data_IF_210019844338
#
_entry.id   IF_210019844338
#
_cell.length_a   1.000
_cell.length_b   1.000
_cell.length_c   1.000
_cell.angle_alpha   90.00
_cell.angle_beta   90.00
_cell.angle_gamma   90.00
#
_symmetry.space_group_name_H-M   'P 1'
#
loop_
_entity.id
_entity.type
_entity.pdbx_description
1 polymer ?
#
# COMPACT_ATOMS: atom_id res chain seq x y z
N UNK A 1 52.45 -49.33 46.86
CA UNK A 1 52.60 -49.46 44.99
C UNK A 1 51.15 -48.85 44.81
N UNK A 2 50.94 -47.89 44.14
CA UNK A 2 49.75 -47.17 43.65
C UNK A 2 49.78 -46.94 42.85
N UNK A 3 48.12 -47.02 41.79
CA UNK A 3 48.39 -47.20 40.31
C UNK A 3 47.07 -45.86 40.65
N UNK A 4 47.08 -44.81 39.78
CA UNK A 4 46.59 -43.94 39.74
C UNK A 4 45.57 -43.88 38.75
N UNK A 5 43.95 -43.99 39.18
CA UNK A 5 43.06 -43.91 38.39
C UNK A 5 43.04 -42.56 37.61
N UNK A 6 42.63 -42.73 36.64
CA UNK A 6 42.38 -40.97 35.41
C UNK A 6 40.95 -41.83 35.14
N UNK A 7 40.30 -40.60 35.68
CA UNK A 7 39.01 -40.50 35.44
C UNK A 7 38.76 -39.69 34.54
N UNK A 8 38.46 -39.94 33.10
CA UNK A 8 38.14 -39.01 31.79
C UNK A 8 36.74 -38.87 31.78
N UNK A 9 36.42 -37.64 32.10
CA UNK A 9 34.93 -36.79 32.11
C UNK A 9 35.44 -36.06 30.59
N UNK A 10 34.08 -37.30 29.92
CA UNK A 10 33.50 -36.68 28.95
C UNK A 10 32.89 -35.21 28.96
N UNK A 11 33.03 -34.43 28.45
CA UNK A 11 32.44 -33.12 28.60
C UNK A 11 31.18 -33.12 27.87
N UNK A 12 30.17 -33.93 27.30
CA UNK A 12 29.07 -33.51 26.16
C UNK A 12 29.08 -32.36 26.33
N UNK A 13 29.51 -31.35 25.37
CA UNK A 13 29.02 -29.99 24.88
C UNK A 13 27.74 -30.10 23.80
N UNK A 14 26.70 -29.26 25.12
CA UNK A 14 25.25 -29.57 24.48
C UNK A 14 25.52 -28.21 23.57
N UNK A 15 25.99 -28.23 22.26
CA UNK A 15 25.53 -27.33 21.15
C UNK A 15 24.20 -26.75 21.20
N UNK A 16 23.83 -25.40 21.33
CA UNK A 16 22.40 -24.46 21.28
C UNK A 16 22.09 -25.30 19.81
N UNK A 17 21.36 -25.49 19.63
CA UNK A 17 20.35 -25.88 18.12
C UNK A 17 19.63 -24.49 17.79
N UNK A 18 20.36 -23.72 17.41
CA UNK A 18 19.57 -22.24 16.94
C UNK A 18 18.79 -22.84 16.02
N UNK A 19 17.79 -23.23 16.39
CA UNK A 19 15.82 -23.39 15.59
C UNK A 19 15.97 -21.95 14.37
N UNK A 20 16.96 -22.00 13.17
CA UNK A 20 16.21 -20.98 12.54
C UNK A 20 14.87 -21.19 12.62
N UNK A 21 14.25 -20.12 12.99
CA UNK A 21 12.53 -20.20 12.79
C UNK A 21 12.32 -19.57 11.52
N UNK A 22 12.11 -20.64 10.30
CA UNK A 22 12.20 -20.26 8.80
C UNK A 22 10.77 -19.56 8.92
N UNK A 23 11.16 -18.48 8.72
CA UNK A 23 9.34 -17.54 8.53
C UNK A 23 8.29 -18.16 7.30
N UNK A 24 7.09 -18.36 8.18
CA UNK A 24 6.25 -19.26 7.47
C UNK A 24 5.78 -18.62 5.91
N UNK A 25 6.10 -19.45 4.61
CA UNK A 25 5.28 -19.04 4.01
C UNK A 25 3.60 -18.17 4.06
N UNK A 26 3.88 -16.94 3.50
CA UNK A 26 1.96 -16.87 3.63
C UNK A 26 1.11 -17.78 2.43
N UNK A 27 0.45 -17.75 3.62
CA UNK A 27 -0.82 -18.34 3.53
C UNK A 27 -2.05 -17.94 2.89
N UNK A 28 -3.08 -18.69 1.36
CA UNK A 28 -4.46 -17.83 0.94
C UNK A 28 -5.51 -18.24 2.09
N UNK A 29 -6.06 -17.21 2.36
CA UNK A 29 -6.96 -17.43 3.43
C UNK A 29 -7.20 -16.47 4.92
N UNK A 30 -5.49 -16.75 5.05
CA UNK A 30 -5.35 -16.35 6.48
C UNK A 30 -4.19 -15.04 6.24
N UNK A 31 -3.22 -14.79 5.13
CA UNK A 31 -2.29 -13.85 4.52
C UNK A 31 -2.05 -12.89 3.98
N UNK A 32 -3.16 -13.60 2.97
CA UNK A 32 -3.83 -13.03 1.69
C UNK A 32 -5.02 -13.32 0.95
N UNK A 33 -5.85 -12.79 0.54
CA UNK A 33 -7.20 -13.11 -0.31
C UNK A 33 -6.75 -13.72 -1.81
N UNK A 34 -7.34 -14.53 -2.23
CA UNK A 34 -7.09 -15.27 -4.17
C UNK A 34 -8.12 -14.50 -5.32
N UNK A 35 -8.31 -13.38 -5.41
CA UNK A 35 -9.11 -13.05 -5.97
C UNK A 35 -10.31 -13.94 -7.08
N UNK A 36 -11.06 -13.75 -7.44
CA UNK A 36 -12.57 -14.83 -8.67
C UNK A 36 -12.89 -14.40 -9.11
N UNK A 37 -13.31 -13.60 -10.08
CA UNK A 37 -12.51 -13.73 -11.31
C UNK A 37 -10.61 -13.11 -11.00
N UNK A 38 -9.93 -13.49 -11.48
CA UNK A 38 -8.87 -12.70 -11.50
C UNK A 38 -8.97 -11.80 -12.52
N UNK A 39 -8.38 -10.14 -12.46
CA UNK A 39 -9.03 -8.65 -12.94
C UNK A 39 -7.89 -8.74 -14.20
N UNK A 40 -8.11 -8.14 -14.78
CA UNK A 40 -7.21 -7.36 -15.97
C UNK A 40 -6.08 -6.42 -15.06
N UNK A 41 -5.04 -6.85 -15.82
CA UNK A 41 -4.30 -5.22 -15.19
C UNK A 41 -3.68 -4.39 -16.33
N UNK A 42 -3.04 -3.19 -15.65
CA UNK A 42 -2.70 -2.38 -17.12
C UNK A 42 -1.88 -2.41 -17.45
N UNK A 43 -0.61 -3.14 -16.90
CA UNK A 43 1.07 -2.58 -17.15
C UNK A 43 0.94 -4.11 -17.57
N UNK A 44 1.07 -3.81 -18.97
CA UNK A 44 1.57 -5.09 -20.10
C UNK A 44 2.69 -5.71 -19.91
N UNK A 45 2.93 -6.71 -19.71
CA UNK A 45 4.80 -7.25 -19.77
C UNK A 45 5.46 -6.95 -18.18
N UNK A 46 4.49 -6.50 -17.18
CA UNK A 46 4.77 -6.16 -16.04
C UNK A 46 3.90 -6.76 -14.72
N UNK A 47 4.27 -6.88 -14.04
CA UNK A 47 3.63 -7.42 -12.66
C UNK A 47 2.68 -6.10 -11.71
N UNK A 48 1.69 -5.96 -12.20
CA UNK A 48 1.02 -4.27 -11.35
C UNK A 48 1.06 -5.21 -9.71
N UNK A 49 0.89 -3.80 -9.13
CA UNK A 49 0.56 -4.09 -7.47
C UNK A 49 0.24 -2.55 -7.82
N UNK A 50 -1.35 -2.94 -6.77
CA UNK A 50 -2.36 -1.59 -6.54
C UNK A 50 -2.01 -1.26 -5.18
N UNK A 51 -1.97 -0.10 -4.89
CA UNK A 51 -2.31 0.43 -3.45
C UNK A 51 -3.59 0.89 -3.39
N UNK A 52 -4.35 0.38 -2.47
CA UNK A 52 -5.86 1.07 -2.29
C UNK A 52 -5.42 1.54 -0.76
N UNK A 53 -5.97 3.02 -1.14
CA UNK A 53 -5.59 3.81 -0.18
C UNK A 53 -7.27 5.25 0.06
N UNK A 54 -7.11 5.59 1.68
CA UNK A 54 -7.75 6.73 1.62
C UNK A 54 -7.02 8.01 2.34
N UNK A 55 -6.92 9.08 1.43
CA UNK A 55 -6.29 10.21 2.67
C UNK A 55 -6.21 10.59 4.03
N UNK A 56 -8.02 10.31 4.40
CA UNK A 56 -8.65 10.25 5.77
C UNK A 56 -8.11 8.72 6.41
N UNK A 57 -7.11 8.20 5.98
CA UNK A 57 -6.99 6.64 6.85
C UNK A 57 -5.89 7.07 7.54
N UNK A 58 -5.40 6.44 8.64
CA UNK A 58 -4.39 6.76 9.97
C UNK A 58 -3.64 5.75 9.72
N UNK A 59 -4.00 4.64 9.17
CA UNK A 59 -3.05 3.29 9.07
C UNK A 59 -2.58 3.26 7.84
N UNK A 60 -3.14 4.25 6.56
CA UNK A 60 -2.68 4.33 5.34
C UNK A 60 -1.57 5.60 5.49
N UNK A 61 -1.95 6.62 6.57
CA UNK A 61 -0.61 7.71 6.71
C UNK A 61 0.69 7.07 7.26
N UNK A 62 0.53 6.06 8.25
CA UNK A 62 1.89 5.67 8.79
C UNK A 62 2.20 4.88 8.32
N UNK A 63 1.72 4.04 7.19
CA UNK A 63 2.28 2.91 5.94
C UNK A 63 3.32 4.14 5.04
N UNK A 64 3.09 5.16 4.52
CA UNK A 64 3.13 6.14 3.54
C UNK A 64 5.18 5.93 3.39
N UNK A 65 5.44 5.91 5.05
CA UNK A 65 7.44 6.28 4.65
C UNK A 65 7.82 4.80 4.97
N UNK A 66 7.25 3.94 5.17
CA UNK A 66 7.44 2.37 4.49
C UNK A 66 7.11 2.23 3.17
N UNK A 67 5.98 2.53 2.38
CA UNK A 67 5.61 2.21 1.58
C UNK A 67 6.17 3.02 0.12
N UNK A 68 6.46 3.96 0.73
CA UNK A 68 8.00 4.86 -0.37
C UNK A 68 9.40 4.19 -0.47
N UNK A 69 9.85 3.58 0.74
CA UNK A 69 10.84 2.70 0.77
C UNK A 69 11.11 1.81 0.01
N UNK A 70 9.76 0.60 0.32
CA UNK A 70 9.55 -0.25 -0.59
C UNK A 70 9.11 -0.30 -2.26
N UNK A 71 8.71 0.84 -2.20
CA UNK A 71 8.31 1.57 -3.80
C UNK A 71 9.51 1.25 -4.40
N UNK A 72 10.55 2.36 -3.94
CA UNK A 72 11.75 2.67 -4.16
C UNK A 72 12.73 1.38 -4.52
N UNK A 73 12.63 0.47 -4.32
CA UNK A 73 13.00 -1.41 -4.02
C UNK A 73 12.70 -1.81 -4.87
N UNK A 74 11.61 -1.89 -5.43
CA UNK A 74 10.76 -2.26 -6.50
C UNK A 74 12.12 -2.60 -7.87
N UNK A 75 11.51 -4.18 -8.22
CA UNK A 75 12.44 -4.33 -9.13
C UNK A 75 11.52 -3.61 -10.87
N UNK A 76 12.34 -3.50 -11.68
CA UNK A 76 11.96 -2.71 -13.19
C UNK A 76 11.02 -3.41 -13.73
N UNK A 77 10.68 -4.82 -13.26
CA UNK A 77 9.25 -5.38 -13.81
C UNK A 77 7.96 -5.89 -13.15
N UNK A 78 8.12 -4.82 -12.09
CA UNK A 78 6.74 -4.43 -11.10
C UNK A 78 6.44 -3.02 -11.24
N UNK A 79 5.48 -2.51 -12.06
CA UNK A 79 4.39 -1.47 -12.09
C UNK A 79 3.72 -0.95 -10.56
N UNK A 80 4.00 -0.44 -9.80
CA UNK A 80 2.90 0.28 -8.46
C UNK A 80 2.15 1.57 -9.07
N UNK A 81 0.83 1.44 -8.76
CA UNK A 81 0.06 2.82 -8.67
C UNK A 81 -0.77 2.54 -7.53
N UNK A 82 -1.19 4.20 -6.85
CA UNK A 82 -1.92 4.30 -6.43
C UNK A 82 -3.75 3.86 -6.48
N UNK A 83 -4.33 3.77 -5.95
CA UNK A 83 -6.12 3.76 -6.27
C UNK A 83 -6.25 4.42 -5.02
N UNK A 84 -7.11 5.77 -5.11
CA UNK A 84 -8.00 6.20 -4.09
C UNK A 84 -9.52 5.53 -4.01
N UNK A 85 -9.47 4.50 -2.55
CA UNK A 85 -10.81 4.07 -2.38
C UNK A 85 -12.02 4.66 -2.64
N UNK A 86 -12.89 3.96 -2.99
CA UNK A 86 -14.26 5.15 -2.83
C UNK A 86 -15.11 4.13 -2.39
N UNK A 87 -15.70 4.38 -0.45
CA UNK A 87 -16.58 3.48 -0.80
C UNK A 87 -17.62 4.48 0.13
N UNK A 88 -17.58 5.38 -0.33
CA UNK A 88 -18.65 6.68 0.05
C UNK A 88 -18.76 8.15 -0.53
N UNK A 89 -19.74 8.89 -0.19
CA UNK A 89 -18.90 10.63 -1.29
C UNK A 89 -18.03 10.99 -0.34
N UNK A 90 -17.65 11.10 0.64
CA UNK A 90 -16.49 11.90 1.52
C UNK A 90 -14.98 11.00 0.82
N UNK A 91 -14.98 9.90 1.10
CA UNK A 91 -13.99 9.24 0.03
C UNK A 91 -13.68 9.48 -1.52
N UNK A 92 -14.97 9.82 -1.86
CA UNK A 92 -15.21 9.95 -3.32
C UNK A 92 -14.37 11.31 -3.68
N UNK A 93 -14.61 12.82 -2.88
CA UNK A 93 -14.03 13.57 -2.80
C UNK A 93 -12.94 13.57 -2.45
N UNK A 94 -12.23 12.77 -1.88
CA UNK A 94 -11.00 13.08 -1.31
C UNK A 94 -10.26 12.05 -2.78
N UNK A 95 -10.83 11.13 -3.10
CA UNK A 95 -10.48 10.47 -4.70
C UNK A 95 -10.28 11.40 -5.64
N UNK A 96 -10.93 12.61 -5.69
CA UNK A 96 -11.50 13.31 -6.56
C UNK A 96 -9.67 14.78 -6.88
N UNK A 97 -9.74 14.70 -5.43
CA UNK A 97 -8.45 15.34 -4.84
C UNK A 97 -7.16 15.09 -5.10
N UNK A 98 -6.81 13.61 -5.00
CA UNK A 98 -5.56 12.95 -5.69
C UNK A 98 -5.55 12.66 -7.34
N UNK A 99 -6.49 12.75 -8.15
CA UNK A 99 -6.57 12.62 -9.27
C UNK A 99 -6.64 14.27 -9.68
N UNK A 100 -7.52 15.43 -9.42
CA UNK A 100 -6.68 16.67 -9.79
C UNK A 100 -5.29 16.78 -9.21
N UNK A 101 -5.04 16.38 -7.94
CA UNK A 101 -3.50 17.14 -8.12
C UNK A 101 -2.15 15.75 -9.63
N UNK A 102 -3.08 14.87 -9.77
CA UNK A 102 -2.51 13.88 -10.82
C UNK A 102 -2.86 14.72 -12.73
N UNK A 103 -3.65 15.31 -12.54
CA UNK A 103 -4.17 16.30 -13.68
C UNK A 103 -3.71 17.31 -13.56
N UNK A 104 -2.97 17.94 -12.71
CA UNK A 104 -2.17 19.13 -12.47
C UNK A 104 -0.71 18.64 -12.50
N UNK A 105 -0.33 17.82 -12.55
CA UNK A 105 1.20 16.94 -13.07
C UNK A 105 1.50 17.48 -11.46
N UNK A 106 0.81 17.83 -10.23
CA UNK A 106 1.31 18.30 -9.29
C UNK A 106 1.41 16.71 -7.35
N UNK A 107 0.43 16.23 -8.05
CA UNK A 107 0.49 14.95 -7.20
C UNK A 107 2.30 14.00 -6.86
N UNK A 108 3.52 14.19 -7.15
CA UNK A 108 4.14 14.09 -6.45
C UNK A 108 4.51 15.00 -5.55
N UNK A 109 4.45 15.86 -5.65
CA UNK A 109 4.99 17.74 -4.34
C UNK A 109 3.84 17.04 -3.28
N UNK A 110 2.36 17.06 -3.70
CA UNK A 110 1.55 16.89 -2.60
C UNK A 110 0.79 15.81 -2.17
N UNK A 111 1.09 14.89 -2.89
CA UNK A 111 0.94 13.57 -2.13
C UNK A 111 1.18 13.54 -0.72
N UNK A 112 2.32 13.84 0.20
CA UNK A 112 2.67 13.62 1.22
C UNK A 112 2.43 14.15 2.14
N UNK A 113 2.56 16.00 2.06
CA UNK A 113 1.94 17.05 2.63
C UNK A 113 0.32 17.06 2.34
N UNK A 114 -0.32 16.67 1.73
CA UNK A 114 -1.93 16.42 2.45
C UNK A 114 -1.87 15.79 2.89
N UNK A 115 -1.27 14.82 2.88
CA UNK A 115 -1.61 13.50 4.16
C UNK A 115 -1.07 14.37 5.45
N UNK A 116 -0.50 15.03 5.69
CA UNK A 116 0.50 15.87 6.92
C UNK A 116 -0.33 16.88 7.51
N UNK A 117 -1.25 17.63 6.39
CA UNK A 117 -2.08 18.58 6.55
C UNK A 117 -3.57 17.96 7.09
N UNK A 118 -3.96 16.97 7.22
CA UNK A 118 -5.17 15.93 7.09
C UNK A 118 -4.48 15.78 8.65
N UNK A 119 -3.71 14.89 8.60
CA UNK A 119 -3.26 13.62 10.12
C UNK A 119 -2.59 14.59 11.19
N UNK A 120 -2.23 15.89 10.84
CA UNK A 120 -1.33 16.19 11.66
C UNK A 120 -1.79 18.34 11.97
N UNK A 121 -2.41 18.88 10.94
CA UNK A 121 -2.90 19.80 10.54
C UNK A 121 -4.31 20.37 11.17
N UNK A 122 -4.87 18.88 11.00
CA UNK A 122 -6.30 18.82 10.72
C UNK A 122 -7.01 20.05 9.50
N UNK A 123 -6.44 19.62 8.46
CA UNK A 123 -6.68 20.20 7.35
C UNK A 123 -8.33 20.00 7.19
N UNK A 124 -9.54 20.73 7.45
CA UNK A 124 -10.79 20.63 6.63
C UNK A 124 -10.92 20.19 5.28
N UNK A 125 -11.10 19.18 4.75
CA UNK A 125 -10.83 18.86 3.32
C UNK A 125 -11.99 18.96 2.58
N UNK A 126 -12.99 19.45 3.45
CA UNK A 126 -14.95 19.51 2.91
C UNK A 126 -14.86 20.82 2.78
N UNK A 127 -14.45 21.48 3.58
CA UNK A 127 -14.31 23.37 3.33
C UNK A 127 -13.29 23.83 1.93
N UNK A 128 -14.32 24.77 1.02
CA UNK A 128 -13.46 25.03 -0.03
C UNK A 128 -12.49 25.75 0.52
N UNK A 129 -12.99 26.67 1.27
CA UNK A 129 -12.50 27.90 1.92
C UNK A 129 -11.03 27.44 2.04
N UNK A 130 -10.66 26.53 3.39
CA UNK A 130 -9.88 26.18 3.86
C UNK A 130 -8.81 25.32 3.00
N UNK A 131 -9.35 24.53 1.99
CA UNK A 131 -8.18 23.93 1.06
C UNK A 131 -8.19 25.07 -0.16
N UNK A 132 -9.09 25.80 -0.30
CA UNK A 132 -7.87 26.75 -1.43
C UNK A 132 -6.91 27.21 -0.87
N UNK A 133 -6.64 27.90 0.54
CA UNK A 133 -6.22 28.49 1.61
C UNK A 133 -4.83 28.15 1.55
N UNK A 134 -5.10 26.37 2.15
CA UNK A 134 -3.65 25.42 1.68
C UNK A 134 -3.04 25.56 0.77
N UNK A 135 -3.95 25.15 -0.70
CA UNK A 135 -3.10 24.84 -2.01
C UNK A 135 -2.39 26.16 -2.43
N UNK A 136 -2.93 27.73 -2.19
CA UNK A 136 -2.52 28.47 -2.31
C UNK A 136 -0.80 28.66 -1.50
N UNK A 137 -0.28 28.06 -0.79
CA UNK A 137 0.17 27.49 0.36
C UNK A 137 1.42 26.88 -0.36
N UNK A 138 0.75 26.33 -1.25
CA UNK A 138 1.99 25.11 -1.90
C UNK A 138 2.13 25.32 -2.94
N UNK A 139 1.88 26.73 -3.66
CA UNK A 139 1.96 27.04 -5.28
C UNK A 139 1.35 26.54 -5.91
N UNK A 140 -0.72 26.24 -5.87
CA UNK A 140 -1.65 25.74 -6.73
C UNK A 140 -2.43 26.51 -6.56
N UNK A 141 -2.50 27.34 -8.02
CA UNK A 141 -3.58 28.12 -8.04
C UNK A 141 -5.17 27.56 -7.77
N UNK A 142 -5.90 27.93 -6.61
CA UNK A 142 -7.19 27.14 -6.51
C UNK A 142 -8.25 27.39 -7.73
N UNK A 143 -8.07 28.09 -8.91
CA UNK A 143 -9.08 27.97 -9.69
C UNK A 143 -9.04 26.74 -10.47
N UNK A 144 -7.38 27.12 -11.01
CA UNK A 144 -7.27 25.49 -11.87
C UNK A 144 -7.39 24.42 -11.26
N UNK A 145 -7.20 24.15 -9.60
CA UNK A 145 -7.74 23.07 -8.74
C UNK A 145 -9.32 22.84 -9.22
N UNK A 146 -9.84 23.48 -8.93
CA UNK A 146 -11.16 23.78 -9.19
C UNK A 146 -11.84 23.10 -10.45
N UNK A 147 -11.07 24.10 -11.67
CA UNK A 147 -11.49 23.27 -12.70
C UNK A 147 -11.15 21.91 -12.83
N UNK A 148 -9.93 21.22 -12.67
CA UNK A 148 -9.39 19.87 -12.60
C UNK A 148 -10.45 19.14 -11.87
N UNK A 149 -10.85 19.59 -10.54
CA UNK A 149 -11.88 18.82 -9.52
C UNK A 149 -13.13 18.25 -10.35
N UNK A 150 -13.46 19.54 -11.45
CA UNK A 150 -14.89 19.17 -11.86
C UNK A 150 -14.66 18.72 -13.12
N UNK A 151 -13.69 18.46 -13.75
CA UNK A 151 -13.31 17.96 -15.28
C UNK A 151 -13.97 16.83 -15.28
N UNK A 152 -14.40 16.27 -16.24
CA UNK A 152 -14.62 15.03 -17.08
C UNK A 152 -13.90 13.87 -17.08
N UNK A 153 -12.11 14.69 -16.70
CA UNK A 153 -11.30 13.38 -16.75
C UNK A 153 -10.96 12.92 -15.03
N UNK A 154 -10.70 14.10 -14.73
CA UNK A 154 -10.90 13.56 -12.66
C UNK A 154 -11.91 12.64 -11.82
N UNK A 155 -13.60 12.98 -12.69
CA UNK A 155 -15.07 12.36 -12.43
C UNK A 155 -14.62 11.11 -12.85
N UNK A 156 -14.49 10.32 -13.93
CA UNK A 156 -14.21 9.44 -14.61
C UNK A 156 -13.07 8.53 -13.55
N UNK A 157 -11.86 9.07 -13.81
CA UNK A 157 -11.19 8.38 -12.93
C UNK A 157 -11.47 7.72 -11.35
N UNK A 158 -12.49 9.06 -10.82
CA UNK A 158 -12.90 8.61 -9.62
C UNK A 158 -13.93 7.44 -9.60
N UNK A 159 -15.26 7.75 -10.98
CA UNK A 159 -16.32 6.81 -10.78
C UNK A 159 -14.92 5.15 -11.20
N UNK A 160 -14.01 5.29 -11.89
CA UNK A 160 -12.85 4.04 -12.40
C UNK A 160 -12.80 3.49 -10.84
N UNK A 161 -11.79 4.05 -10.22
CA UNK A 161 -11.36 3.89 -8.51
C UNK A 161 -12.31 2.97 -7.43
N UNK A 162 -13.66 4.02 -8.24
CA UNK A 162 -14.98 3.43 -7.25
C UNK A 162 -15.02 1.74 -7.68
N UNK A 163 -15.32 1.50 -8.95
CA UNK A 163 -15.20 0.33 -9.82
C UNK A 163 -14.02 -0.63 -9.50
N UNK A 164 -13.01 -0.59 -9.64
CA UNK A 164 -11.74 -1.04 -9.12
C UNK A 164 -11.97 -1.55 -7.34
N UNK A 165 -12.55 -0.92 -6.69
CA UNK A 165 -12.96 -1.03 -5.21
C UNK A 165 -13.59 -1.89 -5.06
N UNK A 166 -14.39 -1.83 -6.14
CA UNK A 166 -15.50 -3.24 -5.36
C UNK A 166 -15.29 -4.60 -6.36
N UNK A 167 -14.51 -4.37 -7.31
CA UNK A 167 -14.44 -4.97 -8.33
C UNK A 167 -13.14 -5.67 -7.31
N UNK A 168 -11.95 -5.59 -6.99
CA UNK A 168 -10.98 -5.74 -5.72
C UNK A 168 -11.54 -6.31 -4.42
N UNK A 169 -12.90 -6.15 -4.38
CA UNK A 169 -13.65 -6.44 -2.84
C UNK A 169 -12.89 -5.79 -1.58
N UNK A 170 -12.56 -4.48 -2.07
CA UNK A 170 -11.76 -3.87 -0.90
C UNK A 170 -12.87 -3.26 0.07
N UNK A 171 -13.10 -3.42 1.64
CA UNK A 171 -13.80 -3.01 2.49
C UNK A 171 -12.70 -2.02 3.17
N UNK A 172 -11.93 -1.88 3.08
CA UNK A 172 -11.01 -1.35 4.12
C UNK A 172 -9.46 -0.71 3.63
N UNK A 173 -9.12 0.34 4.32
CA UNK A 173 -7.62 0.98 3.98
C UNK A 173 -6.60 0.81 4.82
N UNK A 174 -5.41 0.68 4.65
CA UNK A 174 -4.49 0.21 3.46
C UNK A 174 -5.26 -1.09 2.90
N UNK A 175 -5.26 -1.34 1.56
CA UNK A 175 -4.78 -2.75 1.00
C UNK A 175 -3.48 -2.52 0.03
N UNK A 176 -3.42 -3.73 -0.74
CA UNK A 176 -2.27 -4.44 -1.29
C UNK A 176 -3.17 -5.59 -2.46
N UNK A 177 -3.32 -4.70 -3.53
CA UNK A 177 -3.59 -6.13 -4.93
C UNK A 177 -2.56 -6.13 -5.52
N UNK A 178 -2.23 -7.53 -5.95
CA UNK A 178 -0.92 -8.13 -7.01
C UNK A 178 -1.31 -8.52 -8.31
N UNK A 179 -0.76 -8.20 -9.25
CA UNK A 179 -1.22 -9.12 -10.06
C UNK A 179 -2.76 -9.23 -10.31
N UNK A 180 -3.71 -8.57 -10.47
CA UNK A 180 -4.92 -8.68 -10.93
C UNK A 180 -5.68 -10.08 -9.81
N UNK A 181 -5.00 -11.09 -9.21
CA UNK A 181 -4.64 -11.96 -8.87
C UNK A 181 -5.46 -11.69 -6.98
N UNK A 182 -4.32 -11.34 -6.47
CA UNK A 182 -4.33 -11.61 -4.77
C UNK A 182 -4.52 -10.14 -4.07
N UNK A 183 -5.25 -10.07 -2.66
CA UNK A 183 -5.64 -8.79 -2.07
C UNK A 183 -5.08 -9.33 -0.84
N UNK A 184 -4.25 -8.27 -0.35
CA UNK A 184 -3.72 -8.33 1.19
C UNK A 184 -4.32 -6.92 2.10
N UNK A 185 -5.27 -7.20 2.58
CA UNK A 185 -5.47 -6.21 3.79
C UNK A 185 -4.57 -5.95 4.68
N UNK A 186 -4.79 -4.96 5.75
CA UNK A 186 -4.09 -4.38 6.65
C UNK A 186 -4.07 -5.66 7.79
N UNK A 187 -5.51 -5.95 8.15
CA UNK A 187 -5.55 -7.61 9.01
C UNK A 187 -4.71 -8.37 8.56
N UNK A 188 -4.80 -8.96 7.32
CA UNK A 188 -3.94 -9.87 6.58
C UNK A 188 -2.53 -9.67 6.85
N UNK A 189 -2.20 -8.50 6.76
CA UNK A 189 -0.79 -8.26 7.32
C UNK A 189 -0.30 -8.62 8.39
N UNK A 190 -1.40 -8.14 9.28
CA UNK A 190 -1.01 -7.86 10.39
C UNK A 190 -0.16 -7.11 11.23
N UNK A 191 1.11 -6.59 10.30
CA UNK A 191 1.86 -5.38 10.45
C UNK A 191 2.35 -4.49 9.02
N UNK A 192 2.48 -3.41 9.25
CA UNK A 192 2.97 -2.69 7.95
C UNK A 192 3.50 -3.62 7.39
N UNK A 193 4.95 -4.03 7.56
CA UNK A 193 5.86 -4.76 7.38
C UNK A 193 5.50 -6.12 6.91
N UNK A 194 4.84 -6.43 7.84
CA UNK A 194 4.45 -8.29 7.30
C UNK A 194 3.00 -8.14 5.76
N UNK A 195 2.77 -6.63 5.74
CA UNK A 195 1.54 -6.58 4.57
C UNK A 195 2.40 -6.35 3.27
N UNK A 196 3.87 -5.47 3.14
CA UNK A 196 4.69 -5.58 2.40
C UNK A 196 5.81 -6.72 2.16
N UNK A 197 6.13 -7.70 3.15
CA UNK A 197 6.35 -8.85 2.51
C UNK A 197 5.53 -9.77 2.20
N UNK A 198 4.24 -9.93 2.56
CA UNK A 198 3.66 -10.67 2.19
C UNK A 198 3.01 -9.89 0.38
N UNK A 199 3.51 -9.07 0.05
CA UNK A 199 3.33 -8.48 -1.21
C UNK A 199 4.78 -9.01 -2.07
N UNK A 200 5.72 -8.79 -1.51
CA UNK A 200 7.10 -9.13 -2.35
C UNK A 200 6.91 -10.84 -2.41
N UNK A 201 6.31 -11.77 -1.50
CA UNK A 201 6.05 -12.76 -1.87
C UNK A 201 4.81 -12.91 -3.14
N UNK A 202 4.10 -12.54 -3.06
CA UNK A 202 3.08 -12.47 -4.15
C UNK A 202 3.44 -12.14 -5.51
N UNK A 203 4.23 -11.01 -5.43
CA UNK A 203 5.18 -10.26 -7.13
C UNK A 203 5.48 -12.09 -7.07
N UNK A 204 6.55 -12.36 -5.96
CA UNK A 204 7.38 -13.79 -6.86
C UNK A 204 6.45 -14.56 -7.23
N UNK A 205 5.32 -14.93 -6.41
CA UNK A 205 4.54 -16.28 -7.00
C UNK A 205 3.89 -15.43 -8.62
N UNK A 206 3.22 -14.59 -8.69
CA UNK A 206 3.02 -13.79 -9.77
C UNK A 206 4.00 -14.06 -11.08
N UNK A 207 5.16 -13.59 -10.78
CA UNK A 207 6.54 -13.74 -11.83
C UNK A 207 6.48 -15.40 -12.05
N UNK A 208 6.13 -16.12 -11.26
CA UNK A 208 6.54 -17.62 -11.46
C UNK A 208 5.27 -18.41 -12.71
N UNK A 209 4.19 -17.79 -12.51
CA UNK A 209 2.66 -18.38 -13.15
C UNK A 209 2.24 -17.52 -14.04
N UNK A 210 2.76 -16.50 -14.20
CA UNK A 210 1.99 -15.58 -15.60
C UNK A 210 2.32 -15.91 -16.67
#
# INVERSE_FOLDING_TARGET
MNPLRRTLVAALGLAPLAGFAQARRPAPGVDYSVLKPTQPVEAEGKIEVLEFFWYGCPHCYTLEPRLEKWIARLPADVNFRRVPVVLNEGWAREAAVYYSFEALGVLAKLHRPFYDAIHQERLNTRDPATLADWLRKQDVDPKRYEEAFKSFGVQSKVRRAAQLSSTYRIDGTPALAVHGRYTVSAEQGRTQDGMLSTADYLIGVARKGG
#
